data_IF_216677894690
#
_entry.id   IF_216677894690
#
_cell.length_a   1.000
_cell.length_b   1.000
_cell.length_c   1.000
_cell.angle_alpha   90.00
_cell.angle_beta   90.00
_cell.angle_gamma   90.00
#
_symmetry.space_group_name_H-M   'P 1'
#
loop_
_entity.id
_entity.type
_entity.pdbx_description
1 polymer ?
#
# COMPACT_ATOMS: atom_id res chain seq x y z
N UNK A 1 11.90 -25.30 10.67
CA UNK A 1 11.00 -24.63 9.51
C UNK A 1 11.06 -24.17 8.59
N UNK A 2 11.24 -24.30 7.09
CA UNK A 2 11.59 -23.43 5.95
C UNK A 2 10.89 -21.64 6.49
N UNK A 3 11.98 -20.78 6.15
CA UNK A 3 11.35 -19.13 6.25
C UNK A 3 9.94 -19.19 5.22
N UNK A 4 9.40 -18.29 4.96
CA UNK A 4 8.89 -17.70 4.04
C UNK A 4 9.20 -17.52 3.11
N UNK A 5 10.52 -16.76 2.83
CA UNK A 5 11.53 -16.68 1.63
C UNK A 5 11.69 -18.07 0.70
N UNK A 6 12.24 -19.05 1.82
CA UNK A 6 12.85 -20.55 1.23
C UNK A 6 11.20 -20.94 0.33
N UNK A 7 10.32 -20.76 1.32
CA UNK A 7 8.97 -21.64 0.42
C UNK A 7 8.70 -20.37 -0.56
N UNK A 8 8.28 -19.09 -0.73
CA UNK A 8 8.02 -18.56 -2.15
C UNK A 8 9.44 -18.66 -3.28
N UNK A 9 10.42 -19.42 -2.91
CA UNK A 9 11.75 -19.73 -3.76
C UNK A 9 11.33 -21.12 -4.12
N UNK A 10 11.02 -21.76 -3.05
CA UNK A 10 10.75 -23.32 -3.33
C UNK A 10 9.47 -23.64 -4.26
N UNK A 11 8.15 -22.71 -4.03
CA UNK A 11 7.55 -22.77 -5.16
C UNK A 11 7.44 -21.68 -6.65
N UNK A 12 8.60 -21.44 -7.19
CA UNK A 12 9.11 -20.64 -8.01
C UNK A 12 7.92 -19.33 -7.91
N UNK A 13 7.65 -18.66 -6.87
CA UNK A 13 7.09 -17.55 -7.00
C UNK A 13 7.62 -16.36 -7.51
N UNK A 14 9.12 -16.36 -6.88
CA UNK A 14 9.95 -15.52 -6.88
C UNK A 14 10.61 -15.72 -8.24
N UNK A 15 10.35 -14.76 -8.92
CA UNK A 15 11.53 -13.82 -10.37
C UNK A 15 12.40 -12.98 -9.90
N UNK A 16 13.36 -13.46 -10.37
CA UNK A 16 14.33 -12.36 -10.47
C UNK A 16 14.20 -11.19 -11.72
N UNK A 17 14.19 -10.06 -10.83
CA UNK A 17 13.84 -8.64 -11.71
C UNK A 17 14.40 -8.44 -12.65
N UNK A 18 16.20 -8.95 -12.48
CA UNK A 18 16.98 -8.27 -13.80
C UNK A 18 16.62 -9.59 -14.82
N UNK A 19 16.55 -10.88 -14.59
CA UNK A 19 16.54 -12.10 -15.95
C UNK A 19 15.25 -12.62 -15.78
N UNK A 20 14.55 -12.58 -14.94
CA UNK A 20 13.01 -13.30 -14.60
C UNK A 20 12.95 -14.81 -14.52
N UNK A 21 14.35 -15.29 -14.39
CA UNK A 21 14.55 -16.72 -13.82
C UNK A 21 13.60 -16.73 -12.32
N UNK A 22 13.54 -18.30 -11.98
CA UNK A 22 12.79 -18.56 -10.85
C UNK A 22 14.24 -19.48 -10.18
N UNK A 23 15.61 -19.03 -10.08
CA UNK A 23 16.70 -20.05 -10.11
C UNK A 23 17.27 -19.17 -8.81
N UNK A 24 16.97 -19.69 -7.67
CA UNK A 24 17.52 -18.92 -6.48
C UNK A 24 18.22 -19.61 -5.73
N UNK A 25 19.22 -19.23 -5.05
CA UNK A 25 20.01 -19.49 -4.12
C UNK A 25 19.74 -18.90 -2.64
N UNK A 26 19.48 -18.92 -1.76
CA UNK A 26 18.91 -18.36 -0.56
C UNK A 26 20.55 -18.16 0.52
N UNK A 27 20.81 -17.43 1.07
CA UNK A 27 21.53 -17.14 1.94
C UNK A 27 21.26 -16.26 3.08
N UNK A 28 21.93 -16.22 4.31
CA UNK A 28 21.17 -15.87 5.73
C UNK A 28 21.07 -14.06 5.44
N UNK A 29 21.87 -13.43 4.03
CA UNK A 29 21.75 -11.97 4.23
C UNK A 29 21.70 -11.39 2.92
N UNK A 30 21.63 -12.46 1.67
CA UNK A 30 21.09 -12.40 0.29
C UNK A 30 20.52 -13.23 -0.36
N UNK A 31 19.76 -12.88 -1.75
CA UNK A 31 19.37 -13.90 -2.52
C UNK A 31 20.29 -13.74 -3.56
N UNK A 32 20.60 -14.93 -4.25
CA UNK A 32 21.77 -15.15 -4.86
C UNK A 32 20.73 -15.26 -6.59
N UNK A 33 20.36 -15.10 -7.80
CA UNK A 33 19.72 -15.62 -8.95
C UNK A 33 20.68 -16.43 -9.44
N UNK A 34 20.89 -17.70 -9.63
CA UNK A 34 21.67 -18.80 -10.08
C UNK A 34 21.99 -18.46 -11.71
N UNK A 35 20.99 -17.92 -12.68
CA UNK A 35 20.71 -17.64 -13.91
C UNK A 35 21.40 -16.55 -14.12
N UNK A 36 21.99 -15.36 -13.52
CA UNK A 36 22.42 -14.55 -13.85
C UNK A 36 23.28 -13.44 -12.80
N UNK A 37 23.72 -14.38 -12.34
CA UNK A 37 24.92 -13.92 -11.09
C UNK A 37 24.34 -12.71 -10.14
N UNK A 38 23.36 -12.02 -10.13
CA UNK A 38 22.83 -10.93 -9.35
C UNK A 38 22.52 -11.59 -7.66
N UNK A 39 23.09 -10.87 -7.49
CA UNK A 39 22.89 -10.57 -5.66
C UNK A 39 21.93 -9.17 -5.33
N UNK A 40 20.83 -10.05 -4.63
CA UNK A 40 19.84 -9.00 -4.03
C UNK A 40 20.01 -8.85 -2.53
N UNK A 41 19.81 -8.12 -1.77
CA UNK A 41 20.35 -8.12 -0.03
C UNK A 41 18.93 -8.90 0.40
N UNK A 42 18.76 -9.18 1.45
CA UNK A 42 17.82 -9.82 2.38
C UNK A 42 18.24 -9.15 3.94
N UNK A 43 17.35 -7.92 4.21
CA UNK A 43 17.19 -6.81 5.25
C UNK A 43 15.80 -7.46 5.54
N UNK A 44 16.42 -6.78 7.66
CA UNK A 44 14.91 -7.98 8.46
C UNK A 44 14.62 -8.55 8.01
N UNK A 45 15.07 -9.89 7.50
CA UNK A 45 14.15 -10.63 6.59
C UNK A 45 13.32 -10.71 5.54
N UNK A 46 13.19 -9.92 5.19
CA UNK A 46 12.44 -9.39 3.58
C UNK A 46 13.79 -9.18 2.49
N UNK A 47 13.38 -9.66 1.46
CA UNK A 47 14.50 -9.77 -0.17
C UNK A 47 14.03 -8.33 -0.58
N UNK A 48 14.59 -7.64 -0.47
CA UNK A 48 15.58 -5.96 -1.16
C UNK A 48 15.12 -6.45 -2.74
N UNK A 49 14.43 -6.12 -3.77
CA UNK A 49 14.73 -6.92 -4.76
C UNK A 49 14.04 -5.73 -5.78
N UNK A 50 14.11 -4.48 -5.22
CA UNK A 50 14.20 -3.04 -6.01
C UNK A 50 16.09 -2.88 -6.25
N UNK A 51 16.09 -2.33 -7.43
CA UNK A 51 17.12 -1.87 -7.38
C UNK A 51 17.38 -0.18 -8.36
N UNK A 52 16.52 0.68 -7.93
CA UNK A 52 16.71 1.90 -8.90
C UNK A 52 16.84 2.37 -7.25
N UNK A 53 17.67 2.24 -6.38
CA UNK A 53 18.26 3.04 -5.37
C UNK A 53 19.60 3.33 -5.72
N UNK A 54 19.54 5.34 -5.31
CA UNK A 54 20.60 6.41 -5.95
C UNK A 54 21.00 6.39 -4.03
N UNK A 55 22.29 6.40 -3.81
CA UNK A 55 22.21 7.37 -2.83
C UNK A 55 22.17 8.93 -3.09
N UNK A 56 21.86 9.34 -2.01
CA UNK A 56 21.77 11.23 -2.03
C UNK A 56 23.00 11.68 -2.22
N UNK A 57 23.35 12.23 -3.55
CA UNK A 57 25.11 12.72 -3.72
C UNK A 57 24.60 14.52 -3.06
N UNK A 58 23.06 14.82 -2.95
CA UNK A 58 23.01 15.99 -3.00
C UNK A 58 23.48 16.46 -1.26
N UNK A 59 24.30 17.81 -1.16
CA UNK A 59 24.94 18.67 0.04
C UNK A 59 23.38 18.90 1.21
N UNK A 60 22.07 17.82 0.90
CA UNK A 60 21.11 17.96 2.21
C UNK A 60 21.28 16.61 3.19
N UNK A 61 22.12 17.27 4.37
CA UNK A 61 22.07 16.20 5.25
C UNK A 61 20.66 16.14 5.39
N UNK A 62 20.23 14.43 5.37
CA UNK A 62 19.19 13.71 5.68
C UNK A 62 18.99 14.01 7.53
N UNK A 63 17.59 13.65 7.32
CA UNK A 63 17.19 14.17 9.27
C UNK A 63 18.45 14.00 9.81
N UNK A 64 18.20 14.92 11.22
CA UNK A 64 19.18 15.08 11.84
C UNK A 64 18.94 14.19 13.02
N UNK A 65 20.09 13.36 13.22
CA UNK A 65 19.95 11.99 14.35
C UNK A 65 19.05 12.13 15.72
N UNK A 66 18.47 13.06 16.23
CA UNK A 66 17.57 13.42 16.96
C UNK A 66 16.41 13.37 16.47
N UNK A 67 15.86 14.07 14.87
CA UNK A 67 14.69 13.95 14.42
C UNK A 67 14.53 12.38 13.81
N UNK A 68 16.02 11.63 13.27
CA UNK A 68 15.33 10.10 13.07
C UNK A 68 15.30 9.16 14.46
N UNK A 69 15.92 9.68 15.61
CA UNK A 69 15.21 8.97 16.73
C UNK A 69 14.04 9.55 17.33
N UNK A 70 13.26 10.48 16.97
CA UNK A 70 11.82 10.93 17.69
C UNK A 70 11.16 10.14 16.51
N UNK A 71 11.50 9.64 15.05
CA UNK A 71 10.35 8.99 13.92
C UNK A 71 10.56 8.23 14.45
N UNK A 72 11.52 7.32 14.76
CA UNK A 72 11.85 5.59 15.28
C UNK A 72 10.93 5.42 16.36
N UNK A 73 10.34 6.33 17.41
CA UNK A 73 9.89 6.62 18.43
C UNK A 73 8.54 6.48 18.28
N UNK A 74 7.69 7.45 16.94
CA UNK A 74 6.69 7.95 16.31
C UNK A 74 6.52 6.15 15.87
N UNK A 75 7.30 5.96 15.43
CA UNK A 75 6.75 4.56 14.43
C UNK A 75 5.96 3.47 15.08
N UNK A 76 7.67 3.56 16.40
CA UNK A 76 7.03 2.25 17.48
C UNK A 76 5.84 2.56 17.90
N UNK A 77 5.54 3.50 18.30
CA UNK A 77 4.42 3.65 18.83
C UNK A 77 3.09 3.92 18.18
N UNK A 78 3.39 4.05 17.18
CA UNK A 78 1.92 4.05 16.03
C UNK A 78 1.64 2.46 15.85
N UNK A 79 2.61 2.19 15.53
CA UNK A 79 2.57 0.30 15.56
C UNK A 79 2.35 -0.29 16.73
N UNK A 80 2.53 -0.02 17.47
CA UNK A 80 2.40 -0.64 18.79
C UNK A 80 3.37 -1.76 18.71
N UNK A 81 4.74 -1.78 18.56
CA UNK A 81 5.75 -2.32 18.37
C UNK A 81 6.43 -2.34 19.97
N UNK A 82 7.84 -3.38 20.04
CA UNK A 82 8.21 -3.29 20.84
C UNK A 82 9.46 -1.92 21.10
N UNK A 83 9.22 -1.34 22.16
CA UNK A 83 10.05 -0.25 22.01
C UNK A 83 11.93 -0.44 22.58
N UNK A 84 12.18 -1.67 23.36
CA UNK A 84 13.03 -1.86 23.41
C UNK A 84 13.73 -3.40 22.64
N UNK A 85 15.46 -3.19 22.65
CA UNK A 85 16.00 -4.07 22.00
C UNK A 85 16.07 -4.29 20.62
N UNK A 86 16.13 -5.79 19.82
CA UNK A 86 16.05 -5.37 18.78
C UNK A 86 15.33 -4.97 17.64
N UNK A 87 14.03 -4.70 18.01
CA UNK A 87 12.86 -4.31 17.07
C UNK A 87 13.44 -2.54 16.84
N UNK A 88 13.70 -2.01 18.25
CA UNK A 88 14.33 -0.70 18.28
C UNK A 88 14.74 -0.37 17.01
N UNK A 89 16.15 -1.05 17.03
CA UNK A 89 17.43 -1.49 16.26
C UNK A 89 16.91 -0.98 14.61
N UNK A 90 16.19 -1.80 14.06
CA UNK A 90 15.72 -2.37 13.07
C UNK A 90 14.97 -1.33 12.36
N UNK A 91 13.79 -0.94 13.15
CA UNK A 91 13.10 0.31 12.72
C UNK A 91 14.53 1.79 12.52
N UNK A 92 15.13 1.80 13.26
CA UNK A 92 16.31 2.89 13.10
C UNK A 92 17.17 2.69 12.18
N UNK A 93 17.20 1.22 11.44
CA UNK A 93 18.58 0.71 10.63
C UNK A 93 17.36 1.11 9.06
N UNK A 94 16.17 1.09 9.48
CA UNK A 94 15.07 1.50 8.50
C UNK A 94 14.92 3.07 7.94
N UNK A 95 14.96 3.87 9.19
CA UNK A 95 14.79 4.95 9.19
C UNK A 95 16.04 6.06 8.42
N UNK A 96 17.23 5.51 8.61
CA UNK A 96 18.51 5.90 8.41
C UNK A 96 18.86 5.77 7.01
N UNK A 97 18.19 4.22 6.36
CA UNK A 97 18.38 4.12 5.41
C UNK A 97 17.54 5.05 4.37
N UNK A 98 16.13 4.96 4.76
CA UNK A 98 14.68 6.10 3.90
C UNK A 98 15.69 7.04 3.60
N UNK A 99 16.72 8.00 4.79
CA UNK A 99 16.99 9.28 4.50
C UNK A 99 18.12 9.22 3.98
N UNK A 100 18.53 8.55 3.50
CA UNK A 100 19.56 8.43 2.53
C UNK A 100 19.99 8.13 0.99
N UNK A 101 18.57 7.56 0.94
CA UNK A 101 18.41 6.87 -0.56
C UNK A 101 17.48 7.73 -1.21
N UNK A 102 17.50 8.34 -2.50
CA UNK A 102 16.48 8.70 -3.33
C UNK A 102 16.32 7.64 -4.14
N UNK A 103 15.25 7.81 -5.19
CA UNK A 103 15.09 7.38 -6.46
C UNK A 103 15.30 7.67 -7.80
N UNK A 104 15.51 7.46 -8.80
CA UNK A 104 15.50 8.19 -9.82
C UNK A 104 14.33 8.44 -10.93
N UNK A 105 13.56 7.89 -10.06
CA UNK A 105 11.51 8.39 -10.07
C UNK A 105 11.30 9.05 -8.75
N UNK A 106 10.62 10.55 -9.70
CA UNK A 106 10.21 11.37 -8.60
C UNK A 106 9.34 10.58 -8.26
N UNK A 107 8.38 10.28 -8.74
CA UNK A 107 6.90 9.41 -7.95
C UNK A 107 7.26 7.87 -6.54
N UNK A 108 8.43 7.71 -7.28
CA UNK A 108 8.83 6.26 -6.09
C UNK A 108 9.93 7.07 -5.26
N UNK A 109 9.97 8.14 -5.02
CA UNK A 109 11.02 9.19 -3.73
C UNK A 109 9.98 10.20 -3.58
N UNK A 110 8.63 10.43 -3.84
CA UNK A 110 7.44 10.82 -3.41
C UNK A 110 7.12 9.79 -2.37
N UNK A 111 6.77 8.32 -2.83
CA UNK A 111 6.29 7.36 -1.91
C UNK A 111 7.03 7.13 -0.76
N UNK A 112 8.38 7.26 -1.16
CA UNK A 112 9.82 6.88 -0.24
C UNK A 112 9.82 7.99 0.96
N UNK A 113 8.70 9.35 0.69
CA UNK A 113 9.22 10.26 1.93
C UNK A 113 7.47 10.54 1.89
N UNK A 114 7.07 9.64 1.88
CA UNK A 114 5.28 9.98 2.15
C UNK A 114 5.05 8.89 3.79
N UNK A 115 6.22 8.12 3.69
CA UNK A 115 6.17 7.77 5.28
C UNK A 115 7.37 8.12 6.12
N UNK A 116 8.09 9.20 6.11
CA UNK A 116 8.37 10.03 6.75
C UNK A 116 7.28 11.21 7.27
N UNK A 117 6.46 11.54 5.93
CA UNK A 117 5.64 12.45 6.34
C UNK A 117 4.19 12.17 6.82
N UNK A 118 3.85 10.49 7.20
CA UNK A 118 2.66 10.01 7.66
C UNK A 118 3.43 9.50 9.24
N UNK A 119 4.65 9.81 9.79
CA UNK A 119 5.05 9.17 10.94
C UNK A 119 5.86 9.97 11.62
N UNK A 120 6.09 11.53 10.70
CA UNK A 120 6.84 12.01 11.44
C UNK A 120 6.10 13.29 12.52
N UNK A 121 6.28 13.02 13.74
CA UNK A 121 5.91 13.82 14.86
C UNK A 121 5.22 15.53 15.02
N UNK A 122 4.41 15.70 13.98
CA UNK A 122 4.30 17.14 14.06
C UNK A 122 3.61 17.09 15.66
N UNK A 123 5.08 18.49 15.53
CA UNK A 123 4.95 18.99 16.96
C UNK A 123 3.35 20.01 17.39
N UNK A 124 2.63 20.31 16.26
CA UNK A 124 1.92 20.81 16.18
C UNK A 124 0.15 19.84 16.01
N UNK A 125 -0.30 19.54 16.84
CA UNK A 125 -1.82 19.06 16.70
C UNK A 125 -2.54 19.67 14.88
N UNK A 126 -2.67 18.85 13.87
CA UNK A 126 -2.79 19.48 12.98
C UNK A 126 -4.49 19.31 13.33
N UNK A 127 -4.47 20.80 13.53
CA UNK A 127 -6.37 21.53 13.85
C UNK A 127 -6.75 21.28 12.64
N UNK A 128 -7.67 20.12 12.93
CA UNK A 128 -8.53 19.99 11.84
C UNK A 128 -9.41 21.33 11.41
N UNK A 129 -8.33 21.67 9.88
CA UNK A 129 -9.03 22.44 9.07
C UNK A 129 -10.63 22.71 8.84
N UNK A 130 -11.04 24.04 8.95
CA UNK A 130 -12.36 23.91 8.90
C UNK A 130 -12.89 22.88 7.95
N UNK A 131 -14.06 22.48 8.71
CA UNK A 131 -15.35 21.36 8.19
C UNK A 131 -15.46 21.21 6.44
N UNK A 132 -14.77 20.47 5.41
CA UNK A 132 -14.46 20.89 3.89
C UNK A 132 -16.11 20.72 3.40
N UNK A 133 -16.47 21.68 2.32
CA UNK A 133 -17.35 21.94 1.60
C UNK A 133 -18.23 20.34 1.86
N UNK A 134 -19.71 20.31 1.83
CA UNK A 134 -20.61 19.18 1.17
C UNK A 134 -20.22 18.50 0.02
N UNK A 135 -19.73 17.03 -0.32
CA UNK A 135 -19.92 16.25 -1.33
C UNK A 135 -20.78 16.28 -2.05
N UNK A 136 -20.37 17.50 -2.84
CA UNK A 136 -21.48 17.61 -3.66
C UNK A 136 -21.10 16.79 -5.03
N UNK A 137 -22.45 16.04 -5.70
CA UNK A 137 -22.65 15.29 -7.08
C UNK A 137 -20.73 14.84 -7.26
N UNK A 138 -20.39 13.96 -6.32
CA UNK A 138 -19.64 12.83 -6.20
C UNK A 138 -19.52 11.96 -7.86
N UNK A 139 -18.32 12.13 -8.45
CA UNK A 139 -18.20 11.47 -9.87
C UNK A 139 -16.93 10.41 -9.59
N UNK A 140 -16.35 9.96 -10.51
CA UNK A 140 -15.41 8.86 -9.98
C UNK A 140 -15.30 7.76 -11.62
N UNK A 141 -13.89 7.87 -11.94
CA UNK A 141 -13.50 6.79 -13.43
C UNK A 141 -13.08 5.56 -12.41
N UNK A 142 -13.64 4.37 -12.20
CA UNK A 142 -12.71 3.47 -12.03
C UNK A 142 -11.20 3.26 -13.12
N UNK A 143 -10.00 3.44 -13.14
CA UNK A 143 -8.94 3.07 -13.37
C UNK A 143 -8.67 1.18 -13.45
N UNK A 144 -8.54 1.04 -12.29
CA UNK A 144 -8.51 -0.64 -11.98
C UNK A 144 -9.07 -1.35 -11.43
N UNK A 145 -9.37 -2.77 -11.07
CA UNK A 145 -9.73 -3.41 -10.25
C UNK A 145 -8.35 -4.81 -10.17
N UNK A 146 -8.64 -5.65 -8.98
CA UNK A 146 -8.06 -6.56 -8.75
C UNK A 146 -9.21 -7.92 -8.31
N UNK A 147 -10.36 -7.62 -8.86
CA UNK A 147 -11.50 -8.76 -8.25
C UNK A 147 -11.09 -9.86 -9.63
N UNK A 148 -10.88 -11.15 -8.93
CA UNK A 148 -10.59 -12.14 -10.10
C UNK A 148 -11.91 -12.63 -10.97
N UNK A 149 -11.87 -13.15 -11.69
CA UNK A 149 -13.08 -13.81 -12.97
C UNK A 149 -13.88 -14.36 -11.95
N UNK A 150 -13.60 -15.26 -10.62
CA UNK A 150 -14.45 -16.07 -10.60
C UNK A 150 -14.32 -16.33 -9.00
N UNK A 151 -15.40 -16.59 -8.42
CA UNK A 151 -15.27 -16.86 -7.01
C UNK A 151 -16.02 -17.91 -6.62
N UNK A 152 -15.55 -17.99 -5.04
CA UNK A 152 -16.59 -19.72 -4.64
C UNK A 152 -17.91 -18.62 -4.36
N UNK A 153 -19.10 -19.40 -4.40
CA UNK A 153 -20.08 -19.15 -3.94
C UNK A 153 -19.87 -18.33 -2.53
N UNK A 154 -20.72 -17.19 -2.08
CA UNK A 154 -21.06 -17.00 -0.54
C UNK A 154 -19.56 -16.43 -0.21
N UNK A 155 -18.37 -16.29 -0.68
CA UNK A 155 -17.27 -16.45 -0.23
C UNK A 155 -16.66 -14.83 0.10
N UNK A 156 -15.70 -14.68 0.67
CA UNK A 156 -15.54 -13.08 1.10
C UNK A 156 -14.18 -13.03 0.94
N UNK A 157 -13.86 -12.05 0.40
CA UNK A 157 -12.42 -11.70 -0.68
C UNK A 157 -12.50 -9.91 -0.50
N UNK A 158 -11.11 -9.55 -0.42
CA UNK A 158 -10.63 -8.00 -0.41
C UNK A 158 -9.94 -7.53 -1.33
N UNK A 159 -10.52 -7.27 -2.43
CA UNK A 159 -9.97 -6.68 -3.50
C UNK A 159 -9.95 -5.19 -3.62
N UNK A 160 -8.50 -4.84 -4.11
CA UNK A 160 -8.05 -3.42 -4.23
C UNK A 160 -8.74 -2.77 -5.14
N UNK A 161 -9.66 -1.12 -5.61
CA UNK A 161 -10.41 -0.47 -6.49
C UNK A 161 -9.26 0.44 -6.67
N UNK A 162 -8.44 0.80 -7.84
CA UNK A 162 -7.90 2.28 -8.21
C UNK A 162 -9.49 2.86 -8.51
N UNK A 163 -9.43 3.95 -8.37
CA UNK A 163 -10.86 5.17 -8.40
C UNK A 163 -10.17 6.30 -8.69
N UNK A 164 -10.50 7.46 -9.62
CA UNK A 164 -10.07 8.59 -9.49
C UNK A 164 -11.32 9.69 -9.49
N UNK A 165 -10.98 10.32 -8.89
CA UNK A 165 -12.07 11.74 -8.75
C UNK A 165 -12.05 12.37 -9.65
N UNK A 166 -13.27 12.02 -10.93
CA UNK A 166 -13.51 12.86 -11.83
C UNK A 166 -14.03 14.10 -11.46
N UNK A 167 -14.78 14.25 -10.56
CA UNK A 167 -15.70 15.57 -10.23
C UNK A 167 -14.94 16.65 -10.20
N UNK A 168 -15.94 17.75 -9.87
CA UNK A 168 -14.91 18.98 -9.78
C UNK A 168 -14.56 19.94 -8.82
N UNK A 169 -15.32 19.08 -7.72
CA UNK A 169 -15.13 18.78 -5.89
C UNK A 169 -14.20 18.16 -5.42
N UNK A 170 -13.42 18.36 -4.10
CA UNK A 170 -12.73 17.40 -3.22
C UNK A 170 -13.60 16.58 -2.70
N UNK A 171 -13.62 15.18 -2.68
CA UNK A 171 -14.01 14.18 -1.92
C UNK A 171 -13.76 14.37 -0.01
N UNK A 172 -14.65 15.12 0.62
CA UNK A 172 -14.40 14.94 2.35
C UNK A 172 -14.78 13.46 2.90
N UNK A 173 -13.62 12.87 3.43
CA UNK A 173 -13.66 11.74 4.60
C UNK A 173 -14.11 12.41 5.90
N UNK A 174 -14.36 13.40 5.95
CA UNK A 174 -14.37 14.54 7.28
C UNK A 174 -15.61 14.35 7.86
N UNK A 175 -16.44 14.67 6.50
CA UNK A 175 -18.35 14.62 7.28
C UNK A 175 -18.69 13.85 7.75
N UNK A 176 -19.67 14.23 8.62
CA UNK A 176 -20.94 13.43 9.12
C UNK A 176 -21.49 12.25 8.68
N UNK A 177 -21.87 12.27 7.03
CA UNK A 177 -22.34 11.93 6.15
C UNK A 177 -21.26 11.51 5.17
N UNK A 178 -20.16 10.95 5.61
CA UNK A 178 -18.94 10.61 4.80
C UNK A 178 -19.57 10.08 3.29
N UNK A 179 -18.49 10.43 2.37
CA UNK A 179 -18.56 9.68 1.21
C UNK A 179 -18.24 8.18 1.41
N UNK A 180 -18.92 7.25 0.94
CA UNK A 180 -19.22 5.77 0.90
C UNK A 180 -18.81 5.47 -0.54
N UNK A 181 -17.67 4.75 -1.44
CA UNK A 181 -17.84 3.86 -2.22
C UNK A 181 -18.52 2.33 -1.70
N UNK A 182 -19.79 2.41 -2.81
CA UNK A 182 -20.49 1.14 -2.61
C UNK A 182 -20.42 0.47 -4.30
N UNK A 183 -20.03 -1.42 -3.62
CA UNK A 183 -20.26 -1.81 -4.69
C UNK A 183 -21.83 -3.16 -4.39
N UNK A 184 -22.37 -3.43 -5.89
CA UNK A 184 -23.57 -4.03 -5.69
C UNK A 184 -23.62 -5.52 -6.98
N UNK A 185 -23.87 -6.72 -6.73
CA UNK A 185 -24.61 -7.23 -7.65
C UNK A 185 -25.12 -7.20 -8.46
N UNK A 186 -25.32 -7.50 -9.04
CA UNK A 186 -26.34 -7.57 -10.29
C UNK A 186 -26.73 -9.05 -11.12
N UNK A 187 -27.31 -9.62 -10.65
CA UNK A 187 -27.70 -11.22 -11.74
C UNK A 187 -28.80 -10.94 -13.06
N UNK A 188 -28.00 -11.27 -13.58
CA UNK A 188 -28.17 -11.38 -15.42
C UNK A 188 -29.84 -11.79 -15.35
N UNK A 189 -30.18 -12.89 -14.15
CA UNK A 189 -31.59 -13.60 -14.30
C UNK A 189 -32.66 -12.56 -13.01
N UNK A 190 -31.70 -11.76 -12.27
CA UNK A 190 -33.10 -11.10 -11.38
C UNK A 190 -32.61 -9.82 -11.00
N UNK A 191 -33.66 -8.93 -11.56
CA UNK A 191 -33.31 -7.20 -11.26
C UNK A 191 -33.02 -7.03 -9.86
N UNK A 192 -32.79 -7.31 -8.65
CA UNK A 192 -32.65 -7.24 -7.61
C UNK A 192 -31.15 -6.87 -7.25
N UNK A 193 -30.34 -5.62 -6.84
CA UNK A 193 -29.58 -5.44 -6.61
C UNK A 193 -29.10 -5.70 -5.86
N UNK A 194 -28.04 -6.48 -5.17
CA UNK A 194 -27.57 -6.70 -3.73
C UNK A 194 -26.29 -6.21 -3.43
N UNK A 195 -26.07 -5.54 -2.45
CA UNK A 195 -24.96 -4.75 -1.98
C UNK A 195 -23.82 -5.74 -1.49
N UNK A 196 -22.62 -5.42 -2.68
CA UNK A 196 -21.86 -6.55 -2.12
C UNK A 196 -20.53 -5.97 -1.26
N UNK A 197 -20.06 -4.67 -1.21
CA UNK A 197 -19.57 -3.83 0.11
C UNK A 197 -19.90 -2.39 0.10
N UNK A 198 -19.44 -1.98 1.17
CA UNK A 198 -19.53 -0.04 1.65
C UNK A 198 -18.15 0.21 2.01
N UNK A 199 -17.25 1.33 1.27
CA UNK A 199 -16.06 1.52 2.02
C UNK A 199 -16.31 3.49 1.84
N UNK A 200 -15.74 3.56 3.32
CA UNK A 200 -15.72 4.79 3.42
C UNK A 200 -13.81 5.21 2.98
N UNK A 201 -13.93 6.66 2.85
CA UNK A 201 -12.31 7.11 2.16
C UNK A 201 -11.90 7.22 3.59
N UNK A 202 -10.43 7.16 3.41
CA UNK A 202 -9.32 7.11 4.48
C UNK A 202 -9.18 8.66 4.76
N UNK A 203 -9.52 9.25 3.87
CA UNK A 203 -8.42 10.42 3.42
C UNK A 203 -9.43 11.19 2.70
N UNK A 204 -9.38 12.87 2.46
CA UNK A 204 -9.72 13.75 1.27
C UNK A 204 -9.21 13.46 0.01
N UNK A 205 -10.19 13.46 -1.14
CA UNK A 205 -9.55 13.16 -2.50
C UNK A 205 -9.85 14.12 -3.37
N UNK A 206 -9.01 15.10 -3.34
CA UNK A 206 -8.76 16.29 -4.64
C UNK A 206 -9.54 15.99 -6.04
N UNK A 207 -9.76 16.49 -6.87
CA UNK A 207 -10.23 16.44 -7.99
C UNK A 207 -8.83 15.91 -8.83
N UNK A 208 -9.05 15.20 -9.86
CA UNK A 208 -8.29 14.84 -10.51
C UNK A 208 -7.01 13.38 -9.91
N UNK A 209 -7.01 13.43 -8.26
CA UNK A 209 -6.63 12.36 -7.41
C UNK A 209 -7.39 10.97 -7.49
N UNK A 210 -6.30 9.98 -7.56
CA UNK A 210 -6.52 8.87 -7.72
C UNK A 210 -6.08 8.32 -6.18
N UNK A 211 -7.14 7.36 -6.00
CA UNK A 211 -6.35 6.39 -4.43
C UNK A 211 -6.99 4.95 -5.03
N UNK A 212 -6.29 3.86 -4.28
CA UNK A 212 -6.66 2.85 -3.92
C UNK A 212 -7.37 2.39 -2.86
N UNK A 213 -8.84 1.55 -3.08
CA UNK A 213 -9.36 0.97 -1.85
C UNK A 213 -9.30 -0.30 -1.62
N UNK A 214 -9.34 -0.90 -0.68
CA UNK A 214 -9.48 -2.52 0.17
C UNK A 214 -10.86 -2.78 -0.21
N UNK A 215 -11.37 -3.26 -0.95
CA UNK A 215 -13.29 -3.24 -0.57
C UNK A 215 -12.99 -4.98 -0.52
N UNK A 216 -13.98 -4.86 0.93
CA UNK A 216 -14.16 -6.55 1.05
C UNK A 216 -15.57 -6.88 0.68
N UNK A 217 -15.47 -7.73 -0.69
CA UNK A 217 -16.63 -7.96 -1.45
C UNK A 217 -16.95 -9.38 -0.88
N UNK A 218 -18.55 -9.38 -0.84
CA UNK A 218 -19.07 -10.63 -0.64
C UNK A 218 -19.67 -11.53 -1.74
N UNK A 219 -19.27 -12.45 -1.93
CA UNK A 219 -19.71 -13.05 -3.34
C UNK A 219 -21.39 -13.73 -3.23
N UNK A 220 -22.30 -13.57 -4.43
CA UNK A 220 -23.60 -14.04 -4.68
C UNK A 220 -23.56 -15.54 -4.17
N UNK A 221 -24.57 -15.94 -3.16
CA UNK A 221 -25.01 -17.38 -2.85
C UNK A 221 -25.94 -18.04 -3.83
N UNK A 222 -26.26 -17.39 -4.98
CA UNK A 222 -26.14 -18.51 -5.97
C UNK A 222 -25.77 -17.86 -6.99
N UNK A 223 -24.74 -19.95 -7.63
CA UNK A 223 -24.02 -19.90 -8.82
C UNK A 223 -24.16 -19.17 -9.78
N UNK A 224 -23.89 -18.77 -10.85
CA UNK A 224 -23.79 -18.33 -11.99
C UNK A 224 -23.11 -16.70 -12.60
N UNK A 225 -23.72 -15.79 -13.64
CA UNK A 225 -22.58 -14.89 -14.14
C UNK A 225 -23.28 -13.71 -13.27
N UNK A 226 -22.98 -12.91 -12.96
CA UNK A 226 -23.24 -11.83 -12.03
C UNK A 226 -22.07 -10.59 -12.43
N UNK A 227 -23.06 -9.69 -12.76
CA UNK A 227 -21.98 -8.04 -13.18
C UNK A 227 -21.75 -7.36 -11.50
N UNK A 228 -20.55 -7.15 -11.39
CA UNK A 228 -20.43 -6.43 -10.15
C UNK A 228 -20.30 -4.75 -10.46
N UNK A 229 -21.19 -3.71 -9.76
CA UNK A 229 -21.41 -2.12 -9.96
C UNK A 229 -20.83 -1.62 -8.92
N UNK A 230 -20.56 -0.64 -9.16
CA UNK A 230 -19.84 0.34 -8.17
C UNK A 230 -20.76 2.09 -8.60
#
# INVERSE_FOLDING_TARGET
MSTLIETLVQDGILLCPNCRQAQWRVATESLHCEACDTHWPIRNRVPDLFNQYQLQTSADPGLPAAEQQALVEAILRALELETAGTMSARVAEIVERASAWACSDEAYTAEINDLLDRFAPSPEPVEAGPLPAPNLAPSFRLERHYLPESLTVGSRICANMRITNSGDGPWSSRLAEGLLLSASWLSTAATSKMTAAEVRFPIDIAPGRTISLPMPIIAPQMPGAHQLRL
#
